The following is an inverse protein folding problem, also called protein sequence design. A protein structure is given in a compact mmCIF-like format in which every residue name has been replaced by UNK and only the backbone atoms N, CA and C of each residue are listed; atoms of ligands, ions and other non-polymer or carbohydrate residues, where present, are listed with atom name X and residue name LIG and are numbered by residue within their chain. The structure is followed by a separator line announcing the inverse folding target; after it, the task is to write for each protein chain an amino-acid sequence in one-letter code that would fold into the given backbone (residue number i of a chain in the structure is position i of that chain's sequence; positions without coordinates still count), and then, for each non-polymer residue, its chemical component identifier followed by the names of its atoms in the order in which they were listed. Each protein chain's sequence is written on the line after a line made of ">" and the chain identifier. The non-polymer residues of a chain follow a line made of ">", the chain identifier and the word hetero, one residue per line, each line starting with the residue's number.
data_IF_981340437322
#
_entry.id   IF_981340437322
#
_cell.length_a   1.000
_cell.length_b   1.000
_cell.length_c   1.000
_cell.angle_alpha   90.00
_cell.angle_beta   90.00
_cell.angle_gamma   90.00
#
_symmetry.space_group_name_H-M   'P 1'
#
loop_
_entity.id
_entity.type
_entity.pdbx_description
1 polymer ?
#
# COMPACT_ATOMS: atom_id res chain seq x y z
N UNK A 1 16.97 7.82 -17.00
CA UNK A 1 15.86 6.99 -16.36
C UNK A 1 14.21 7.77 -15.67
N UNK A 2 13.73 8.43 -17.09
CA UNK A 2 12.17 9.16 -16.59
C UNK A 2 11.33 7.92 -17.24
N UNK A 3 11.19 6.97 -18.10
CA UNK A 3 10.19 6.26 -18.32
C UNK A 3 9.41 5.37 -17.27
N UNK A 4 9.99 4.56 -16.36
CA UNK A 4 9.56 4.18 -15.17
C UNK A 4 8.88 5.61 -14.31
N UNK A 5 8.98 6.44 -14.04
CA UNK A 5 8.10 7.46 -13.00
C UNK A 5 6.97 7.97 -14.48
N UNK A 6 7.50 8.09 -15.22
CA UNK A 6 6.18 8.31 -16.33
C UNK A 6 5.54 7.80 -16.62
N UNK A 7 5.67 5.86 -16.62
CA UNK A 7 4.58 5.29 -16.58
C UNK A 7 3.75 4.82 -15.34
N UNK A 8 4.51 5.30 -14.50
CA UNK A 8 3.55 5.19 -12.68
C UNK A 8 2.53 5.98 -12.62
N UNK A 9 3.02 7.59 -13.62
CA UNK A 9 2.42 8.42 -13.67
C UNK A 9 0.50 7.93 -14.92
N UNK A 10 1.52 7.70 -15.69
CA UNK A 10 0.38 7.42 -16.49
C UNK A 10 -0.63 6.36 -16.07
N UNK A 11 -0.30 5.31 -15.29
CA UNK A 11 -0.72 4.14 -14.66
C UNK A 11 -1.43 4.99 -13.54
N UNK A 12 -0.69 5.83 -12.75
CA UNK A 12 -1.90 5.95 -11.80
C UNK A 12 -3.35 7.42 -11.92
N UNK A 13 -2.99 8.02 -13.38
CA UNK A 13 -4.11 8.74 -14.04
C UNK A 13 -4.96 7.68 -14.38
N UNK A 14 -5.07 6.38 -14.95
CA UNK A 14 -6.16 5.15 -15.39
C UNK A 14 -7.21 4.77 -14.57
N UNK A 15 -8.43 4.40 -15.43
CA UNK A 15 -9.23 4.69 -13.92
C UNK A 15 -9.11 3.04 -12.95
N UNK A 16 -8.37 1.99 -13.57
CA UNK A 16 -7.46 0.86 -13.19
C UNK A 16 -6.62 1.76 -11.65
N UNK A 17 -5.62 1.99 -12.16
CA UNK A 17 -4.87 3.06 -11.27
C UNK A 17 -5.26 3.42 -9.92
N UNK A 18 -6.15 4.40 -10.63
CA UNK A 18 -7.54 5.00 -9.64
C UNK A 18 -7.90 3.92 -8.75
N UNK A 19 -8.71 3.13 -8.97
CA UNK A 19 -9.12 1.87 -7.88
C UNK A 19 -8.26 1.00 -7.62
N UNK A 20 -7.34 0.68 -7.95
CA UNK A 20 -5.36 0.20 -7.16
C UNK A 20 -5.61 1.10 -5.98
N UNK A 21 -5.19 2.24 -6.25
CA UNK A 21 -5.03 3.09 -4.87
C UNK A 21 -5.84 3.92 -4.30
N UNK A 22 -7.02 3.51 -4.83
CA UNK A 22 -8.20 4.01 -4.02
C UNK A 22 -8.29 2.75 -3.00
N UNK A 23 -8.14 1.52 -3.64
CA UNK A 23 -8.52 0.28 -2.38
C UNK A 23 -7.25 0.23 -1.37
N UNK A 24 -5.82 0.33 -1.61
CA UNK A 24 -4.82 0.89 -1.10
C UNK A 24 -4.75 1.56 -0.17
N UNK A 25 -5.27 2.98 -0.40
CA UNK A 25 -5.96 4.22 0.53
C UNK A 25 -6.80 3.92 1.62
N UNK A 26 -8.06 3.02 0.99
CA UNK A 26 -9.28 2.35 2.13
C UNK A 26 -8.81 1.98 2.84
N UNK A 27 -7.75 0.44 2.33
CA UNK A 27 -7.21 -0.63 3.43
C UNK A 27 -5.81 0.06 4.28
N UNK A 28 -5.44 1.11 3.91
CA UNK A 28 -4.25 1.71 4.38
C UNK A 28 -5.36 2.64 5.51
N UNK A 29 -6.48 3.28 4.84
CA UNK A 29 -7.27 3.95 6.02
C UNK A 29 -8.40 3.52 7.49
N UNK A 30 -8.07 2.07 7.20
CA UNK A 30 -8.72 1.35 8.00
C UNK A 30 -8.33 1.29 8.86
N UNK A 31 -8.06 1.66 10.36
CA UNK A 31 -7.83 1.46 11.50
C UNK A 31 -7.37 0.04 12.28
N UNK A 32 -8.49 -0.60 11.66
CA UNK A 32 -8.73 -2.38 11.55
C UNK A 32 -7.42 -2.61 11.23
N UNK A 33 -7.25 -2.61 9.61
CA UNK A 33 -6.08 -3.49 8.96
C UNK A 33 -4.96 -2.61 10.11
N UNK A 34 -4.28 -1.01 10.28
CA UNK A 34 -3.17 -1.02 10.99
C UNK A 34 -3.29 -1.48 12.37
N UNK A 35 -3.96 -1.85 12.95
CA UNK A 35 -3.49 -2.51 13.94
C UNK A 35 -3.41 -4.04 14.16
N UNK A 36 -4.20 -5.07 12.68
CA UNK A 36 -3.87 -6.36 12.45
C UNK A 36 -2.43 -6.26 11.91
N UNK A 37 -1.78 -5.11 11.14
CA UNK A 37 -0.17 -4.93 10.21
C UNK A 37 0.62 -4.48 11.71
N UNK A 38 0.18 -3.72 12.70
CA UNK A 38 1.62 -3.62 13.88
C UNK A 38 1.14 -5.09 14.27
N UNK A 39 0.27 -5.69 14.64
CA UNK A 39 0.73 -6.87 15.15
C UNK A 39 1.45 -7.75 14.58
N UNK A 40 1.32 -7.82 13.29
CA UNK A 40 1.78 -9.17 12.34
C UNK A 40 3.15 -8.69 12.58
N UNK A 41 3.21 -7.30 12.07
CA UNK A 41 4.89 -6.86 12.11
C UNK A 41 5.75 -6.86 13.79
N UNK A 42 5.08 -7.03 14.60
CA UNK A 42 5.06 -6.97 16.44
C UNK A 42 5.35 -8.26 16.31
N UNK A 43 5.14 -9.11 15.69
CA UNK A 43 5.13 -10.88 15.69
C UNK A 43 6.74 -10.67 14.88
N UNK A 44 6.60 -9.99 13.59
CA UNK A 44 7.75 -10.51 12.67
C UNK A 44 9.20 -9.64 13.39
N UNK A 45 8.96 -8.73 14.15
CA UNK A 45 9.96 -8.13 14.55
C UNK A 45 10.37 -8.84 15.81
N UNK A 46 9.54 -9.35 16.58
CA UNK A 46 9.99 -10.18 17.96
C UNK A 46 10.27 -11.29 18.19
N UNK A 47 9.85 -12.16 16.56
CA UNK A 47 10.54 -13.70 16.59
C UNK A 47 12.01 -13.59 16.39
N UNK A 48 12.70 -12.42 16.41
CA UNK A 48 14.19 -12.47 16.04
C UNK A 48 15.08 -12.36 17.30
N UNK A 49 15.05 -13.70 18.73
CA UNK A 49 15.51 -13.29 19.63
C UNK A 49 15.69 -14.57 20.00
#
# INVERSE_FOLDING_TARGET
>A
MAGLLARLKAYSRTPQGRRNIATARRAAADPRNRAKARSLLGRLRGGRR
#
